data_IF_960607445220
#
_entry.id   IF_960607445220
#
_cell.length_a   1.000
_cell.length_b   1.000
_cell.length_c   1.000
_cell.angle_alpha   90.00
_cell.angle_beta   90.00
_cell.angle_gamma   90.00
#
_symmetry.space_group_name_H-M   'P 1'
#
loop_
_entity.id
_entity.type
_entity.pdbx_description
1 polymer ?
#
# COMPACT_ATOMS: atom_id res chain seq x y z
N UNK A 1 19.49 -11.16 -35.82
CA UNK A 1 19.95 -12.07 -35.02
C UNK A 1 19.00 -10.92 -33.69
N UNK A 2 17.54 -11.19 -33.50
CA UNK A 2 17.15 -10.42 -32.80
C UNK A 2 17.71 -11.24 -30.88
N UNK A 3 18.40 -10.07 -30.41
CA UNK A 3 18.77 -10.61 -29.19
C UNK A 3 17.29 -10.72 -28.34
N UNK A 4 16.89 -12.25 -28.01
CA UNK A 4 15.84 -12.58 -26.93
C UNK A 4 16.54 -11.81 -25.72
N UNK A 5 15.55 -10.44 -25.17
CA UNK A 5 15.88 -10.03 -24.55
C UNK A 5 15.27 -11.32 -23.19
N UNK A 6 16.25 -11.70 -22.40
CA UNK A 6 15.89 -12.65 -21.30
C UNK A 6 15.13 -11.85 -20.23
N UNK A 7 13.81 -12.32 -19.72
CA UNK A 7 12.60 -11.99 -19.03
C UNK A 7 13.35 -11.22 -18.07
N UNK A 8 13.27 -10.20 -17.13
CA UNK A 8 14.01 -9.39 -16.18
C UNK A 8 13.09 -10.02 -15.06
N UNK A 9 13.74 -11.24 -14.07
CA UNK A 9 12.68 -11.47 -13.17
C UNK A 9 12.13 -10.85 -12.40
N UNK A 10 12.77 -9.97 -12.11
CA UNK A 10 11.63 -9.09 -10.97
C UNK A 10 10.31 -7.73 -11.52
N UNK A 11 10.80 -7.94 -12.87
CA UNK A 11 8.84 -7.69 -13.96
C UNK A 11 8.52 -8.75 -13.79
N UNK A 12 8.67 -9.47 -13.81
CA UNK A 12 7.57 -11.08 -13.82
C UNK A 12 6.89 -10.80 -12.41
N UNK A 13 7.63 -10.90 -11.52
CA UNK A 13 7.13 -10.92 -10.02
C UNK A 13 6.26 -9.75 -9.90
N UNK A 14 6.62 -8.48 -10.34
CA UNK A 14 6.11 -7.40 -10.13
C UNK A 14 4.59 -7.53 -11.08
N UNK A 15 4.89 -8.48 -12.75
CA UNK A 15 3.30 -8.44 -13.18
C UNK A 15 2.45 -9.45 -12.17
N UNK A 16 3.29 -10.79 -11.94
CA UNK A 16 2.49 -11.61 -11.24
C UNK A 16 2.06 -10.91 -10.12
N UNK A 17 2.66 -10.01 -9.02
CA UNK A 17 1.77 -9.32 -8.29
C UNK A 17 0.60 -8.58 -8.79
N UNK A 18 0.70 -7.82 -9.52
CA UNK A 18 -0.45 -7.24 -10.16
C UNK A 18 -1.46 -7.71 -10.21
N UNK A 19 -1.37 -9.12 -11.23
CA UNK A 19 -2.66 -9.69 -11.38
C UNK A 19 -3.19 -10.10 -10.35
N UNK A 20 -2.60 -10.92 -9.19
CA UNK A 20 -3.35 -11.18 -7.91
C UNK A 20 -4.26 -9.70 -7.46
N UNK A 21 -3.43 -8.29 -7.67
CA UNK A 21 -4.48 -7.56 -7.22
C UNK A 21 -5.65 -7.36 -8.09
N UNK A 22 -5.65 -7.72 -9.28
CA UNK A 22 -7.17 -7.52 -9.95
C UNK A 22 -7.82 -8.59 -9.79
N UNK A 23 -7.57 -9.85 -9.28
CA UNK A 23 -8.16 -10.96 -8.98
C UNK A 23 -8.47 -10.67 -7.81
N UNK A 24 -8.43 -9.88 -7.11
CA UNK A 24 -8.67 -9.72 -5.53
C UNK A 24 -10.03 -8.75 -5.66
N UNK A 25 -9.71 -7.64 -6.81
CA UNK A 25 -10.81 -6.66 -7.25
C UNK A 25 -11.68 -7.05 -7.76
N UNK A 26 -11.44 -8.25 -9.01
CA UNK A 26 -12.40 -8.74 -9.06
C UNK A 26 -13.77 -9.64 -8.12
N UNK A 27 -12.89 -10.47 -7.47
CA UNK A 27 -13.92 -11.11 -6.82
C UNK A 27 -14.86 -10.35 -5.45
N UNK A 28 -13.89 -8.89 -5.16
CA UNK A 28 -14.63 -8.41 -3.74
C UNK A 28 -14.24 -8.58 -2.49
N UNK A 29 -14.17 -8.15 -1.78
CA UNK A 29 -13.75 -7.87 -0.54
C UNK A 29 -15.13 -8.25 0.70
N UNK A 30 -14.44 -9.08 1.88
CA UNK A 30 -16.01 -9.71 2.83
C UNK A 30 -16.14 -8.83 3.39
N UNK A 31 -14.99 -6.85 4.05
CA UNK A 31 -15.62 -6.59 4.78
C UNK A 31 -14.87 -4.62 4.42
N UNK A 32 -15.04 -3.53 4.64
CA UNK A 32 -14.82 -2.78 4.40
C UNK A 32 -12.78 -2.55 4.78
N UNK A 33 -12.66 -3.57 6.44
CA UNK A 33 -11.76 -3.29 6.25
C UNK A 33 -10.45 -3.98 5.32
N UNK A 34 -10.83 -5.17 4.42
CA UNK A 34 -10.25 -5.41 3.75
C UNK A 34 -9.88 -4.43 2.20
N UNK A 35 -10.78 -4.21 2.29
CA UNK A 35 -10.96 -2.89 1.01
C UNK A 35 -9.70 -1.59 1.46
N UNK A 36 -9.62 -1.33 2.98
CA UNK A 36 -8.72 -1.08 3.59
C UNK A 36 -7.02 -1.35 3.58
N UNK A 37 -7.24 -2.67 3.80
CA UNK A 37 -6.00 -3.09 3.33
C UNK A 37 -5.56 -3.76 1.83
N UNK A 38 -6.65 -3.69 1.05
CA UNK A 38 -6.57 -3.58 -0.57
C UNK A 38 -6.12 -2.51 -0.93
N UNK A 39 -6.44 -1.19 -0.54
CA UNK A 39 -6.12 0.26 -0.94
C UNK A 39 -4.51 0.45 -0.53
N UNK A 40 -3.68 -0.50 0.50
CA UNK A 40 -2.54 -0.34 0.38
C UNK A 40 -2.01 -1.50 -0.43
N UNK A 41 -2.37 -2.53 -0.30
CA UNK A 41 -1.22 -3.63 -1.52
C UNK A 41 -1.87 -2.81 -2.86
N UNK A 42 -2.21 -1.79 -3.32
CA UNK A 42 -2.65 -1.23 -4.82
C UNK A 42 -1.32 -0.38 -4.71
N UNK A 43 -1.14 0.30 -3.48
CA UNK A 43 -0.03 1.39 -3.42
C UNK A 43 1.20 0.77 -3.52
N UNK A 44 1.75 -0.62 -2.80
CA UNK A 44 2.36 -1.35 -3.29
C UNK A 44 2.69 -2.11 -4.47
N UNK A 45 1.65 -2.56 -5.15
CA UNK A 45 2.13 -3.04 -6.53
C UNK A 45 2.10 -2.27 -7.68
N UNK A 46 1.88 -1.04 -7.21
CA UNK A 46 2.02 0.03 -7.76
C UNK A 46 3.19 0.95 -7.59
N UNK A 47 4.23 0.09 -6.74
CA UNK A 47 5.38 1.13 -6.44
C UNK A 47 4.86 2.57 -6.17
N UNK A 48 3.72 2.78 -5.32
CA UNK A 48 3.40 4.19 -5.31
C UNK A 48 3.07 5.38 -6.03
N UNK A 49 2.73 4.49 -7.54
CA UNK A 49 2.33 5.62 -8.35
C UNK A 49 1.32 6.04 -8.39
N UNK A 50 0.17 5.19 -7.80
CA UNK A 50 -0.86 5.96 -7.67
C UNK A 50 -1.09 7.30 -7.03
N UNK A 51 -2.50 8.31 -7.09
CA UNK A 51 -2.19 9.48 -6.18
C UNK A 51 -2.35 9.17 -4.97
N UNK A 52 -1.46 10.11 -4.23
CA UNK A 52 -1.81 9.83 -2.63
C UNK A 52 -3.16 9.89 -1.79
N UNK A 53 -3.76 10.60 -2.44
CA UNK A 53 -5.01 11.14 -2.42
C UNK A 53 -6.46 9.56 -2.77
N UNK A 54 -5.80 8.86 -3.41
CA UNK A 54 -6.71 7.96 -4.28
C UNK A 54 -7.41 6.70 -3.01
N UNK A 55 -6.86 6.66 -2.11
CA UNK A 55 -7.39 5.42 -1.10
C UNK A 55 -8.56 6.86 -0.52
N UNK A 56 -7.97 7.93 -0.13
CA UNK A 56 -8.99 8.43 0.73
C UNK A 56 -10.40 8.80 -0.37
N UNK A 57 -10.02 9.23 -1.46
CA UNK A 57 -11.38 9.21 -2.62
C UNK A 57 -12.42 8.07 -2.75
N UNK A 58 -11.61 6.74 -2.62
CA UNK A 58 -11.95 5.17 -3.43
C UNK A 58 -13.15 5.19 -1.61
N UNK A 59 -12.60 5.55 -0.43
CA UNK A 59 -12.99 5.24 0.79
C UNK A 59 -14.41 6.41 1.27
N UNK A 60 -14.20 7.37 0.71
CA UNK A 60 -14.89 8.54 1.33
C UNK A 60 -16.25 8.16 0.40
N UNK A 61 -16.32 7.29 -0.94
CA UNK A 61 -17.57 7.63 -1.51
C UNK A 61 -18.28 5.47 -1.27
N UNK A 62 -19.20 6.60 -0.65
CA UNK A 62 -19.89 4.80 0.05
C UNK A 62 -20.32 3.69 -0.84
N UNK A 63 -21.15 4.74 -1.88
CA UNK A 63 -21.19 3.51 -3.29
C UNK A 63 -20.09 2.67 -3.77
N UNK A 64 -18.69 3.35 -4.16
CA UNK A 64 -17.79 2.62 -4.50
C UNK A 64 -17.18 1.52 -3.46
N UNK A 65 -17.49 1.99 -2.51
CA UNK A 65 -17.01 1.09 -1.50
C UNK A 65 -17.68 -0.27 -1.11
N UNK A 66 -19.22 -0.09 -1.46
CA UNK A 66 -20.81 -0.96 -1.11
C UNK A 66 -20.34 -1.76 -2.49
N UNK A 67 -19.70 -1.09 -3.84
CA UNK A 67 -19.79 -2.09 -4.96
C UNK A 67 -18.06 -2.85 -5.17
N UNK A 68 -17.17 -2.76 -3.49
CA UNK A 68 -16.13 -3.39 -3.74
C UNK A 68 -16.41 -4.86 -3.17
N UNK A 69 -17.56 -4.72 -2.10
CA UNK A 69 -17.91 -5.50 -1.12
C UNK A 69 -18.98 -6.69 -2.25
N UNK A 70 -18.23 -7.92 -1.46
CA UNK A 70 -18.58 -9.20 -2.56
C UNK A 70 -20.32 -9.98 -1.67
N UNK A 71 -20.35 -9.40 -0.36
CA UNK A 71 -21.79 -9.93 0.59
C UNK A 71 -22.90 -8.56 0.35
N UNK A 72 -24.03 -9.12 -0.11
CA UNK A 72 -25.10 -7.78 -0.09
C UNK A 72 -25.70 -7.71 0.85
N UNK A 73 -25.46 -8.14 2.54
CA UNK A 73 -26.10 -7.06 3.40
C UNK A 73 -24.64 -6.25 3.44
N UNK A 74 -23.26 -6.64 3.91
CA UNK A 74 -22.20 -5.78 3.72
C UNK A 74 -22.34 -3.81 2.74
N UNK A 75 -22.75 -4.69 1.33
CA UNK A 75 -23.14 -3.90 1.14
C UNK A 75 -24.09 -2.38 1.38
N UNK A 76 -25.54 -3.67 1.79
CA UNK A 76 -26.44 -2.65 2.21
C UNK A 76 -26.03 -1.94 3.52
N UNK A 77 -25.35 -2.24 4.05
CA UNK A 77 -24.56 -1.50 5.18
C UNK A 77 -23.71 -0.43 5.35
N UNK A 78 -23.13 -0.77 4.06
CA UNK A 78 -22.08 0.67 3.56
C UNK A 78 -22.99 2.03 2.67
N UNK A 79 -24.11 1.42 2.48
CA UNK A 79 -25.02 2.48 1.39
C UNK A 79 -26.58 1.75 1.04
N UNK A 80 -27.67 2.61 1.20
CA UNK A 80 -28.76 2.60 1.17
C UNK A 80 -28.71 2.94 -0.30
N UNK A 81 -28.41 3.15 -1.03
CA UNK A 81 -28.54 2.95 -2.80
C UNK A 81 -27.37 1.57 -3.40
N UNK A 82 -27.23 0.33 -2.33
CA UNK A 82 -25.93 -0.25 -2.55
C UNK A 82 -26.04 -0.81 -4.17
N UNK A 83 -25.07 -0.61 -5.04
CA UNK A 83 -25.19 -1.47 -6.14
C UNK A 83 -25.43 -2.92 -6.33
N UNK A 84 -26.59 -3.63 -7.64
CA UNK A 84 -26.86 -4.96 -7.53
C UNK A 84 -25.24 -5.55 -8.62
N UNK A 85 -24.96 -6.89 -8.15
CA UNK A 85 -24.13 -7.82 -8.59
C UNK A 85 -23.32 -7.30 -10.09
N UNK A 86 -24.46 -6.73 -10.84
CA UNK A 86 -24.18 -6.97 -12.51
C UNK A 86 -22.71 -5.08 -12.10
N UNK A 87 -23.73 -4.45 -11.33
CA UNK A 87 -23.39 -2.47 -11.03
C UNK A 87 -22.13 -2.92 -10.47
N UNK A 88 -21.74 -3.35 -9.39
CA UNK A 88 -20.62 -3.92 -8.23
C UNK A 88 -19.39 -4.05 -9.87
N UNK A 89 -19.79 -5.35 -9.87
CA UNK A 89 -18.59 -5.70 -10.92
C UNK A 89 -18.35 -4.69 -11.67
N UNK A 90 -19.09 -3.80 -12.22
CA UNK A 90 -18.69 -3.10 -13.76
C UNK A 90 -17.90 -1.65 -12.71
N UNK A 91 -18.27 -1.40 -11.11
CA UNK A 91 -17.49 -0.21 -10.72
C UNK A 91 -15.88 -1.03 -10.41
N UNK A 92 -15.59 -2.57 -10.18
CA UNK A 92 -14.66 -2.92 -9.76
C UNK A 92 -14.01 -2.75 -10.71
N UNK A 93 -14.58 -3.08 -12.32
CA UNK A 93 -13.60 -2.87 -13.62
C UNK A 93 -13.32 -1.81 -13.52
N UNK A 94 -13.98 -0.81 -13.74
CA UNK A 94 -14.10 0.89 -13.83
C UNK A 94 -12.35 0.94 -12.95
N UNK A 95 -12.21 0.99 -11.73
CA UNK A 95 -11.16 1.16 -10.67
C UNK A 95 -10.22 0.67 -11.43
N UNK A 96 -10.31 -0.87 -12.00
CA UNK A 96 -8.90 -1.20 -12.53
C UNK A 96 -8.42 -0.62 -13.89
N UNK A 97 -9.23 -0.99 -14.84
CA UNK A 97 -9.18 -0.09 -15.85
C UNK A 97 -8.47 1.70 -16.13
N UNK A 98 -9.50 2.35 -15.58
CA UNK A 98 -9.42 3.47 -15.58
C UNK A 98 -8.12 4.26 -14.43
N UNK A 99 -8.36 3.74 -12.94
CA UNK A 99 -7.30 3.72 -12.26
C UNK A 99 -5.86 3.48 -11.99
N UNK A 100 -5.85 1.50 -11.80
CA UNK A 100 -4.96 0.81 -11.82
C UNK A 100 -4.17 0.63 -12.87
N UNK A 101 -4.48 0.39 -13.68
CA UNK A 101 -3.95 -0.01 -14.92
C UNK A 101 -2.85 0.93 -15.39
N UNK A 102 -2.99 2.35 -15.37
CA UNK A 102 -2.00 3.22 -15.48
C UNK A 102 -1.02 3.50 -14.39
N UNK A 103 -0.94 3.09 -12.75
CA UNK A 103 -0.43 2.84 -12.22
C UNK A 103 0.53 1.75 -12.51
N UNK A 104 -0.24 0.85 -12.47
CA UNK A 104 1.14 -0.33 -13.30
C UNK A 104 1.55 -0.44 -13.57
N UNK A 105 1.59 0.44 -15.44
CA UNK A 105 2.17 0.39 -16.18
C UNK A 105 3.13 1.48 -16.26
N UNK A 106 3.09 2.43 -15.41
CA UNK A 106 4.24 3.45 -14.91
C UNK A 106 4.94 2.89 -13.45
N UNK A 107 4.44 1.92 -12.68
CA UNK A 107 5.55 1.13 -11.75
C UNK A 107 6.38 -0.15 -12.67
N UNK A 108 5.92 -0.52 -13.93
CA UNK A 108 6.80 -1.56 -14.72
C UNK A 108 7.58 -0.62 -14.93
N UNK A 109 6.98 0.80 -15.66
CA UNK A 109 8.27 1.03 -16.72
C UNK A 109 9.44 1.58 -15.75
N UNK A 110 9.14 1.86 -14.76
CA UNK A 110 10.22 2.66 -13.60
C UNK A 110 11.09 1.54 -13.26
N UNK A 111 10.47 0.06 -13.03
CA UNK A 111 11.69 -0.84 -13.21
C UNK A 111 11.87 -1.32 -13.81
N UNK A 112 11.63 -1.10 -15.53
CA UNK A 112 12.06 -1.49 -16.51
C UNK A 112 13.17 -0.84 -16.54
N UNK A 113 13.43 0.91 -16.43
CA UNK A 113 14.23 1.79 -16.44
C UNK A 113 15.65 1.50 -15.85
N UNK A 114 15.38 0.52 -14.13
CA UNK A 114 15.98 0.50 -13.58
C UNK A 114 17.00 -0.83 -13.99
N UNK A 115 16.47 -1.68 -14.40
CA UNK A 115 16.97 -2.93 -14.90
C UNK A 115 17.74 -2.20 -16.17
N UNK A 116 17.78 -1.74 -17.04
CA UNK A 116 18.21 -1.11 -17.78
C UNK A 116 19.91 -0.37 -17.72
N UNK A 117 19.61 0.32 -16.61
CA UNK A 117 19.95 1.77 -16.09
C UNK A 117 21.83 0.52 -14.90
N UNK A 118 21.13 -1.04 -14.84
CA UNK A 118 22.48 -2.08 -13.88
C UNK A 118 22.35 -3.18 -15.04
N UNK A 119 22.69 -3.16 -16.15
CA UNK A 119 22.97 -4.35 -17.31
C UNK A 119 24.10 -5.67 -15.71
N UNK A 120 25.15 -5.33 -15.52
CA UNK A 120 26.05 -6.05 -14.65
C UNK A 120 25.75 -6.45 -13.33
N UNK A 121 24.73 -6.00 -12.92
CA UNK A 121 23.72 -6.96 -11.75
C UNK A 121 23.64 -8.17 -11.83
N UNK A 122 24.04 -9.22 -11.89
CA UNK A 122 24.01 -10.61 -12.60
C UNK A 122 22.86 -10.97 -11.85
N UNK A 123 22.27 -11.59 -12.79
CA UNK A 123 20.77 -12.67 -12.38
C UNK A 123 21.03 -13.26 -11.13
N UNK A 124 20.61 -12.69 -9.61
CA UNK A 124 20.51 -13.89 -8.82
C UNK A 124 20.13 -15.06 -8.97
N UNK A 125 20.23 -15.92 -9.38
CA UNK A 125 19.84 -17.54 -9.57
C UNK A 125 19.19 -18.07 -8.24
N UNK A 126 17.61 -17.95 -8.26
CA UNK A 126 17.47 -18.27 -6.37
C UNK A 126 15.95 -17.89 -6.44
N UNK A 127 14.96 -18.68 -5.98
CA UNK A 127 13.82 -18.38 -5.73
C UNK A 127 13.51 -16.91 -5.02
N UNK A 128 12.83 -15.82 -5.61
CA UNK A 128 12.50 -14.56 -5.66
C UNK A 128 11.49 -14.28 -4.57
N UNK A 129 12.19 -14.03 -3.22
CA UNK A 129 11.72 -13.70 -2.39
C UNK A 129 10.71 -12.57 -2.07
N UNK A 130 11.98 -11.21 -2.46
CA UNK A 130 11.32 -9.73 -1.96
C UNK A 130 10.75 -9.37 -3.10
N UNK A 131 10.05 -8.45 -3.06
CA UNK A 131 8.77 -7.16 -3.67
C UNK A 131 9.93 -6.85 -4.79
N UNK A 132 9.60 -6.52 -5.92
CA UNK A 132 10.94 -6.24 -7.00
C UNK A 132 12.24 -6.33 -6.82
N UNK A 133 12.67 -7.31 -5.98
CA UNK A 133 14.14 -7.49 -5.43
C UNK A 133 14.30 -6.53 -4.68
N UNK A 134 13.62 -5.85 -3.78
CA UNK A 134 14.44 -5.03 -3.23
C UNK A 134 13.79 -5.35 -1.48
N UNK A 135 14.90 -5.90 -1.04
CA UNK A 135 14.74 -6.06 0.45
C UNK A 135 14.40 -4.92 1.61
N UNK A 136 14.73 -3.66 1.17
CA UNK A 136 14.33 -2.76 2.02
C UNK A 136 12.97 -1.94 1.55
N UNK A 137 12.20 -2.42 0.79
CA UNK A 137 11.04 -2.25 0.25
C UNK A 137 9.87 -2.79 0.65
N UNK A 138 10.57 -4.53 1.02
CA UNK A 138 9.73 -5.59 1.35
C UNK A 138 9.24 -5.37 2.71
N UNK A 139 10.75 -4.44 3.77
CA UNK A 139 10.99 -5.20 5.06
C UNK A 139 9.75 -3.69 5.63
N UNK A 140 9.60 -2.44 4.57
CA UNK A 140 8.98 -1.38 4.69
C UNK A 140 7.63 -1.83 5.08
N UNK A 141 6.78 -2.15 3.94
CA UNK A 141 5.30 -2.92 3.25
C UNK A 141 5.24 -3.53 4.81
N UNK A 142 6.30 -5.04 4.80
CA UNK A 142 5.76 -5.20 5.87
C UNK A 142 5.37 -5.09 7.15
N UNK A 143 6.18 -3.54 7.61
CA UNK A 143 5.66 -2.84 8.55
C UNK A 143 4.85 -2.15 8.96
N UNK A 144 4.62 -1.48 7.36
CA UNK A 144 3.73 -0.91 7.00
C UNK A 144 2.03 -1.52 7.44
N UNK A 145 2.30 -2.77 7.05
CA UNK A 145 0.67 -3.72 6.65
C UNK A 145 0.48 -4.42 8.18
N UNK A 146 1.65 -4.68 8.93
CA UNK A 146 1.52 -4.62 10.29
C UNK A 146 1.24 -3.85 11.40
N UNK A 147 1.06 -1.97 10.95
CA UNK A 147 0.43 -1.16 11.62
C UNK A 147 -0.69 -1.06 11.08
N UNK A 148 -0.84 -1.39 9.83
CA UNK A 148 -2.71 -0.85 9.39
C UNK A 148 -3.38 -2.24 10.66
N UNK A 149 -2.82 -3.20 10.09
CA UNK A 149 -3.83 -4.31 10.69
C UNK A 149 -4.01 -4.24 12.27
N UNK A 150 -3.23 -3.88 12.95
CA UNK A 150 -3.14 -4.03 14.91
C UNK A 150 -4.38 -3.12 15.17
N UNK A 151 -4.16 -1.95 13.91
CA UNK A 151 -5.52 -0.71 14.35
C UNK A 151 -6.97 -1.25 13.82
N UNK A 152 -7.04 -1.62 12.78
CA UNK A 152 -7.98 -2.22 11.78
C UNK A 152 -8.40 -3.77 12.42
N UNK A 153 -8.18 -4.09 13.82
CA UNK A 153 -8.54 -5.37 14.47
C UNK A 153 -8.43 -6.62 13.91
N UNK A 154 -7.16 -6.82 13.24
CA UNK A 154 -6.77 -8.03 12.38
C UNK A 154 -5.34 -8.80 13.14
N UNK A 155 -4.91 -10.03 12.95
CA UNK A 155 -3.77 -10.27 13.32
C UNK A 155 -3.60 -10.91 14.54
N UNK A 156 -4.78 -10.92 15.36
CA UNK A 156 -5.13 -11.51 16.43
C UNK A 156 -4.85 -10.31 17.81
N UNK A 157 -5.58 -9.24 16.90
CA UNK A 157 -5.76 -8.18 18.08
C UNK A 157 -7.43 -7.44 17.34
N UNK A 158 -8.58 -8.37 17.60
CA UNK A 158 -9.52 -7.87 17.62
C UNK A 158 -10.44 -6.81 17.74
N UNK A 159 -9.91 -5.99 18.81
CA UNK A 159 -10.69 -5.01 19.20
C UNK A 159 -9.95 -3.88 18.76
N UNK A 160 -8.82 -3.90 17.83
CA UNK A 160 -8.15 -2.83 17.78
C UNK A 160 -7.27 -2.33 18.65
N UNK A 161 -6.96 -0.45 19.15
CA UNK A 161 -6.38 0.04 20.11
C UNK A 161 -7.22 0.07 21.35
N UNK A 162 -7.08 -0.02 22.50
CA UNK A 162 -7.64 -0.50 23.86
C UNK A 162 -6.98 0.85 24.70
N UNK A 163 -6.36 1.36 24.37
CA UNK A 163 -5.70 2.71 25.46
C UNK A 163 -4.64 3.52 24.60
N UNK A 164 -4.56 4.70 25.45
CA UNK A 164 -3.38 6.03 24.96
C UNK A 164 -2.23 5.29 24.72
N UNK A 165 -1.27 4.05 25.72
CA UNK A 165 -0.01 3.64 25.65
C UNK A 165 -0.17 3.25 24.51
N UNK A 166 -1.24 2.06 24.17
CA UNK A 166 -1.22 1.58 22.88
C UNK A 166 -1.39 2.64 21.58
N UNK A 167 -1.89 3.50 21.65
CA UNK A 167 -2.04 4.74 20.32
C UNK A 167 -0.50 5.09 20.03
N UNK A 168 0.43 5.31 21.19
CA UNK A 168 1.32 6.17 21.66
C UNK A 168 2.81 5.37 20.55
N UNK A 169 2.36 3.95 21.35
CA UNK A 169 3.24 2.79 20.87
C UNK A 169 2.89 2.54 19.16
N UNK A 170 1.89 2.35 18.73
CA UNK A 170 1.12 2.22 17.24
C UNK A 170 1.66 3.79 16.68
N UNK A 171 1.55 4.73 17.18
CA UNK A 171 1.84 5.66 15.98
C UNK A 171 3.70 5.64 15.74
N UNK A 172 4.84 5.33 17.45
CA UNK A 172 5.83 5.12 17.07
C UNK A 172 6.38 4.14 15.94
N UNK A 173 5.41 2.91 16.28
CA UNK A 173 5.45 1.88 14.93
C UNK A 173 5.25 2.59 13.33
N UNK A 174 4.25 3.15 13.33
CA UNK A 174 3.47 4.06 11.96
C UNK A 174 4.94 5.07 11.57
N UNK A 175 5.55 5.88 12.32
CA UNK A 175 6.56 6.58 12.08
C UNK A 175 8.06 5.70 11.86
N UNK A 176 7.88 4.80 12.11
CA UNK A 176 9.35 3.75 11.79
C UNK A 176 8.81 2.86 10.11
N UNK A 177 7.24 2.88 10.24
CA UNK A 177 7.08 1.67 9.17
C UNK A 177 7.35 3.23 7.81
N UNK A 178 7.52 4.36 7.94
CA UNK A 178 7.33 5.26 7.23
C UNK A 178 8.84 5.98 6.75
N UNK A 179 9.85 5.17 7.48
CA UNK A 179 10.74 6.17 7.49
C UNK A 179 11.24 7.64 8.62
N UNK A 180 10.01 7.88 9.11
CA UNK A 180 9.82 9.09 9.65
C UNK A 180 9.01 9.66 9.23
N UNK A 181 8.63 9.77 7.63
CA UNK A 181 7.81 10.80 7.37
C UNK A 181 6.34 10.90 8.41
N UNK A 182 6.44 11.57 8.92
CA UNK A 182 4.99 11.51 9.45
C UNK A 182 3.36 12.54 9.03
N UNK A 183 3.84 13.49 8.60
CA UNK A 183 2.49 14.27 7.65
C UNK A 183 1.47 14.65 8.52
N UNK A 184 2.12 14.61 10.38
CA UNK A 184 0.81 15.39 11.46
C UNK A 184 0.53 14.05 12.09
N UNK A 185 0.58 12.98 11.45
CA UNK A 185 0.02 11.71 12.15
C UNK A 185 0.34 11.79 14.04
N UNK A 186 1.11 11.97 13.81
CA UNK A 186 2.04 11.74 15.41
C UNK A 186 1.24 12.87 16.03
N UNK A 187 0.78 14.07 15.74
CA UNK A 187 -0.21 15.11 16.73
C UNK A 187 -1.30 14.56 16.50
N UNK A 188 -2.27 14.29 15.36
CA UNK A 188 -3.55 13.90 15.22
C UNK A 188 -3.82 12.90 16.19
N UNK A 189 -3.76 11.63 16.01
CA UNK A 189 -3.01 10.51 16.74
C UNK A 189 -2.93 10.94 18.36
N UNK A 190 -2.59 11.72 18.74
CA UNK A 190 -2.04 11.84 20.30
C UNK A 190 -3.38 12.52 20.50
N UNK A 191 -3.37 13.86 19.92
CA UNK A 191 -3.86 14.97 20.64
C UNK A 191 -5.52 15.62 19.84
N UNK A 192 -5.76 14.91 18.97
CA UNK A 192 -6.87 15.19 18.49
C UNK A 192 -8.14 14.51 18.79
N UNK A 193 -8.86 14.99 19.42
CA UNK A 193 -10.12 14.02 20.06
C UNK A 193 -10.96 13.38 19.23
N UNK A 194 -11.16 13.85 17.77
CA UNK A 194 -11.93 13.06 16.66
C UNK A 194 -10.97 11.26 16.59
N UNK A 195 -9.87 11.96 16.40
CA UNK A 195 -8.62 10.86 15.90
C UNK A 195 -8.69 9.69 17.17
N UNK A 196 -8.72 10.08 18.36
CA UNK A 196 -8.33 9.42 19.57
C UNK A 196 -9.62 8.27 19.73
N UNK A 197 -10.71 9.17 19.07
CA UNK A 197 -12.42 8.44 19.79
C UNK A 197 -12.44 7.49 18.38
N UNK A 198 -12.30 7.46 17.41
CA UNK A 198 -11.79 6.84 15.65
C UNK A 198 -10.89 5.17 16.36
N UNK A 199 -9.86 5.90 16.94
CA UNK A 199 -8.58 4.63 16.67
C UNK A 199 -9.32 4.17 18.37
N UNK A 200 -9.79 4.61 19.46
CA UNK A 200 -10.14 3.56 20.19
C UNK A 200 -11.89 2.95 20.29
N UNK A 201 -12.54 3.44 19.33
CA UNK A 201 -13.50 2.88 19.20
C UNK A 201 -13.73 1.81 18.04
N UNK A 202 -14.53 1.34 17.53
CA UNK A 202 -14.93 -0.08 16.31
C UNK A 202 -14.05 -0.11 15.45
N UNK A 203 -13.08 -0.84 15.12
CA UNK A 203 -12.32 -0.91 14.03
C UNK A 203 -12.60 -0.91 12.51
N UNK A 204 -14.03 -1.66 12.40
CA UNK A 204 -14.30 -1.52 11.44
C UNK A 204 -15.39 -0.02 11.31
N UNK A 205 -15.03 0.75 11.73
CA UNK A 205 -15.58 2.38 11.44
C UNK A 205 -15.11 2.93 10.52
N UNK A 206 -15.99 3.31 9.79
CA UNK A 206 -15.88 4.14 8.36
C UNK A 206 -15.18 5.20 8.65
N UNK A 207 -15.50 5.78 9.97
CA UNK A 207 -14.73 7.33 10.05
C UNK A 207 -13.30 7.00 10.21
N UNK A 208 -13.13 5.73 11.25
CA UNK A 208 -11.86 4.96 11.31
C UNK A 208 -11.02 5.33 9.87
N UNK A 209 -11.40 4.39 9.10
CA UNK A 209 -11.21 3.93 7.57
C UNK A 209 -10.72 5.07 6.90
N UNK A 210 -11.65 6.26 6.74
CA UNK A 210 -11.01 7.40 6.13
C UNK A 210 -9.91 7.78 6.66
N UNK A 211 -9.87 8.26 8.09
CA UNK A 211 -8.33 8.72 8.58
C UNK A 211 -7.53 8.49 8.51
N UNK A 212 -7.71 6.70 8.43
CA UNK A 212 -5.91 5.59 8.25
C UNK A 212 -5.82 6.19 6.37
N UNK A 213 -6.87 6.43 5.40
CA UNK A 213 -6.58 6.87 4.44
C UNK A 213 -5.84 7.87 3.73
N UNK A 214 -7.01 9.01 4.52
CA UNK A 214 -6.32 10.48 4.23
C UNK A 214 -5.07 10.69 4.89
N UNK A 215 -4.37 10.13 6.24
CA UNK A 215 -3.43 10.31 7.12
C UNK A 215 -1.94 9.78 6.97
N UNK A 216 -2.39 8.39 7.13
CA UNK A 216 -1.71 7.40 7.49
C UNK A 216 -1.42 6.42 5.64
N UNK A 217 -2.32 5.90 4.83
CA UNK A 217 -2.24 5.64 3.83
C UNK A 217 -1.27 6.39 2.81
N UNK A 218 -2.01 7.52 2.34
CA UNK A 218 -1.20 8.66 1.70
C UNK A 218 0.15 8.80 1.88
N UNK A 219 1.08 8.36 3.46
CA UNK A 219 1.98 9.15 3.65
C UNK A 219 3.00 7.75 4.14
N UNK A 220 2.24 6.77 4.06
CA UNK A 220 2.79 5.20 3.56
C UNK A 220 2.84 5.04 2.36
N UNK A 221 2.59 5.82 1.18
CA UNK A 221 2.25 5.74 -0.24
C UNK A 221 3.60 6.57 -0.64
N UNK A 222 3.87 7.61 -0.11
CA UNK A 222 4.78 8.46 -0.36
C UNK A 222 6.58 7.91 -0.12
N UNK A 223 6.37 7.36 1.54
CA UNK A 223 7.40 6.34 1.80
C UNK A 223 7.65 5.30 0.32
N UNK A 224 6.78 4.46 0.28
CA UNK A 224 6.91 3.55 -1.02
C UNK A 224 7.72 3.87 -2.00
N UNK A 225 6.78 4.90 -2.28
CA UNK A 225 7.47 5.84 -3.68
C UNK A 225 9.02 6.28 -3.91
N UNK A 226 9.18 6.99 -2.63
CA UNK A 226 10.53 7.52 -2.34
C UNK A 226 11.40 5.85 -2.02
N UNK A 227 11.21 4.68 -1.56
CA UNK A 227 11.82 3.60 -1.10
C UNK A 227 12.13 3.16 -2.72
N UNK A 228 11.21 3.10 -3.83
CA UNK A 228 11.59 2.47 -4.87
C UNK A 228 12.13 3.50 -5.61
N UNK A 229 12.12 4.81 -5.36
CA UNK A 229 13.04 5.81 -6.03
C UNK A 229 14.61 5.59 -5.84
N UNK A 230 14.70 5.63 -4.28
CA UNK A 230 16.14 5.88 -3.51
C UNK A 230 17.43 4.49 -3.45
N UNK A 231 16.40 3.72 -4.36
CA UNK A 231 17.76 2.81 -5.15
C UNK A 231 18.51 3.08 -5.79
N UNK A 232 18.20 4.09 -6.81
CA UNK A 232 18.86 5.13 -7.48
C UNK A 232 20.12 5.39 -6.99
N UNK A 233 20.07 5.71 -6.33
CA UNK A 233 20.77 6.61 -5.12
C UNK A 233 22.30 5.96 -4.36
N UNK A 234 21.76 5.45 -3.56
CA UNK A 234 22.56 4.33 -2.81
C UNK A 234 23.60 3.06 -3.63
N UNK A 235 23.46 2.96 -5.00
CA UNK A 235 24.41 2.57 -5.84
C UNK A 235 25.79 3.63 -6.60
N UNK A 236 24.44 5.00 -6.27
CA UNK A 236 25.62 5.93 -6.92
C UNK A 236 26.69 6.46 -6.04
N UNK A 237 26.37 6.61 -4.42
CA UNK A 237 26.79 6.74 -3.63
C UNK A 237 28.14 5.27 -2.88
N UNK A 238 28.29 4.83 -3.08
CA UNK A 238 28.95 3.55 -3.47
C UNK A 238 29.76 3.29 -4.27
N UNK A 239 29.92 3.95 -5.76
CA UNK A 239 30.88 4.90 -6.33
C UNK A 239 31.92 6.10 -5.86
N UNK A 240 31.26 7.04 -5.30
CA UNK A 240 31.70 8.24 -4.40
C UNK A 240 32.16 8.38 -2.73
N UNK A 241 33.49 7.70 -2.67
CA UNK A 241 34.27 8.07 -1.48
C UNK A 241 33.44 7.20 -0.07
N UNK A 242 34.43 7.02 0.92
CA UNK A 242 35.35 7.41 1.38
C UNK A 242 36.70 6.51 1.79
N UNK A 243 37.88 7.38 1.64
CA UNK A 243 39.19 6.76 2.54
C UNK A 243 39.08 7.00 3.63
N UNK A 244 40.30 6.13 4.57
CA UNK A 244 40.15 5.74 5.45
C UNK A 244 40.28 7.38 6.32
N UNK A 245 39.12 7.89 7.42
CA UNK A 245 39.30 8.83 8.20
C UNK A 245 40.52 8.44 8.93
N UNK A 246 41.83 8.79 8.48
CA UNK A 246 43.12 8.84 9.78
C UNK A 246 42.55 10.36 10.76
N UNK A 247 43.27 9.57 11.92
CA UNK A 247 42.97 9.56 13.58
C UNK A 247 42.98 11.44 13.82
#
# INVERSE_FOLDING_TARGET
MTAVTDPVPALDTLAADQRVLYEDLEAGFSSRVDVVLWCHKAHVRTLGQLPDSWSRELLGDRYRVAALLDDDCERGRATKYAPDDQRARRERQMIGDDQLLTACRDAMQLLGEFAQEHPDDESIDGPQRYLAMRPALDDLVRRQRGSLKRVLGRDGNPGGLQSHDEISSWVRGVIRSTKGVDGGISRSAMWDLFWRSALLGDPSSPSLHLLLAEDVISVMNRSIRETATASREAVEEDRVTHGPLDT
#
